data_IF_890938042074
#
_entry.id   IF_890938042074
#
_cell.length_a   1.000
_cell.length_b   1.000
_cell.length_c   1.000
_cell.angle_alpha   90.00
_cell.angle_beta   90.00
_cell.angle_gamma   90.00
#
_symmetry.space_group_name_H-M   'P 1'
#
loop_
_entity.id
_entity.type
_entity.pdbx_description
1 polymer ?
2 polymer ?
#
# COMPACT_ATOMS: atom_id res chain seq x y z
N UNK A 2 -30.01 -6.55 -9.76
CA UNK A 2 -30.20 -7.84 -9.11
C UNK A 2 -28.95 -8.69 -9.25
N UNK A 3 -28.64 -9.11 -10.48
CA UNK A 3 -27.44 -9.91 -10.70
C UNK A 3 -26.17 -9.06 -10.64
N UNK A 4 -26.29 -7.76 -10.90
CA UNK A 4 -25.14 -6.88 -10.76
C UNK A 4 -24.65 -6.82 -9.32
N UNK A 5 -25.58 -6.72 -8.37
CA UNK A 5 -25.20 -6.62 -6.97
C UNK A 5 -24.58 -7.93 -6.48
N UNK A 6 -25.08 -9.06 -6.97
CA UNK A 6 -24.49 -10.34 -6.59
C UNK A 6 -23.05 -10.45 -7.06
N UNK A 7 -22.77 -9.98 -8.28
CA UNK A 7 -21.40 -10.01 -8.78
C UNK A 7 -20.51 -8.99 -8.07
N UNK A 8 -21.05 -7.82 -7.74
CA UNK A 8 -20.25 -6.84 -7.00
C UNK A 8 -19.88 -7.37 -5.62
N UNK A 9 -20.82 -8.02 -4.93
CA UNK A 9 -20.52 -8.62 -3.64
C UNK A 9 -19.56 -9.79 -3.79
N UNK A 10 -19.68 -10.54 -4.88
CA UNK A 10 -18.75 -11.64 -5.12
C UNK A 10 -17.33 -11.13 -5.31
N UNK A 11 -17.17 -10.02 -6.03
CA UNK A 11 -15.85 -9.44 -6.18
C UNK A 11 -15.26 -8.97 -4.87
N UNK A 12 -16.09 -8.38 -4.01
CA UNK A 12 -15.61 -7.93 -2.71
C UNK A 12 -15.14 -9.11 -1.86
N UNK A 13 -15.87 -10.22 -1.90
CA UNK A 13 -15.49 -11.40 -1.14
C UNK A 13 -14.16 -11.95 -1.65
N UNK A 14 -14.00 -12.03 -2.97
CA UNK A 14 -12.76 -12.58 -3.52
C UNK A 14 -11.58 -11.64 -3.28
N UNK A 15 -11.84 -10.34 -3.23
CA UNK A 15 -10.77 -9.39 -2.91
C UNK A 15 -10.32 -9.55 -1.46
N UNK A 16 -11.27 -9.77 -0.55
CA UNK A 16 -10.93 -9.90 0.86
C UNK A 16 -10.07 -11.12 1.12
N UNK A 17 -10.23 -12.18 0.33
CA UNK A 17 -9.45 -13.39 0.50
C UNK A 17 -8.10 -13.34 -0.20
N UNK A 18 -7.79 -12.25 -0.90
CA UNK A 18 -6.55 -12.14 -1.63
C UNK A 18 -6.59 -12.62 -3.06
N UNK A 19 -7.76 -13.02 -3.56
CA UNK A 19 -7.91 -13.47 -4.94
C UNK A 19 -8.21 -12.26 -5.80
N UNK A 20 -7.16 -11.53 -6.18
CA UNK A 20 -7.34 -10.30 -6.93
C UNK A 20 -7.77 -10.55 -8.36
N UNK A 21 -7.25 -11.60 -9.00
CA UNK A 21 -7.61 -11.86 -10.39
C UNK A 21 -9.06 -12.29 -10.52
N UNK A 22 -9.53 -13.16 -9.62
CA UNK A 22 -10.94 -13.54 -9.63
C UNK A 22 -11.83 -12.37 -9.24
N UNK A 23 -11.35 -11.48 -8.38
CA UNK A 23 -12.10 -10.27 -8.06
C UNK A 23 -12.25 -9.38 -9.28
N UNK A 24 -11.20 -9.28 -10.10
CA UNK A 24 -11.28 -8.47 -11.31
C UNK A 24 -12.33 -9.02 -12.26
N UNK A 25 -12.40 -10.35 -12.39
CA UNK A 25 -13.40 -10.96 -13.26
C UNK A 25 -14.80 -10.65 -12.74
N UNK A 26 -15.00 -10.77 -11.42
CA UNK A 26 -16.32 -10.50 -10.85
C UNK A 26 -16.71 -9.04 -11.00
N UNK A 27 -15.79 -8.12 -10.74
CA UNK A 27 -16.09 -6.70 -10.89
C UNK A 27 -16.37 -6.35 -12.35
N UNK A 28 -15.59 -6.90 -13.27
CA UNK A 28 -15.83 -6.65 -14.69
C UNK A 28 -17.21 -7.14 -15.09
N UNK A 29 -17.58 -8.34 -14.64
CA UNK A 29 -18.92 -8.85 -14.91
C UNK A 29 -19.99 -7.91 -14.38
N UNK A 30 -19.80 -7.38 -13.17
CA UNK A 30 -20.77 -6.45 -12.61
C UNK A 30 -20.88 -5.19 -13.46
N UNK A 31 -19.79 -4.81 -14.13
CA UNK A 31 -19.78 -3.56 -14.88
C UNK A 31 -20.44 -3.67 -16.24
N UNK A 32 -20.73 -4.89 -16.71
CA UNK A 32 -21.55 -5.03 -17.91
C UNK A 32 -23.01 -4.75 -17.62
N UNK A 33 -23.51 -5.21 -16.48
CA UNK A 33 -24.90 -4.95 -16.13
C UNK A 33 -25.14 -3.45 -15.99
N UNK A 34 -24.32 -2.79 -15.17
CA UNK A 34 -24.49 -1.39 -14.81
C UNK A 34 -23.14 -0.70 -14.90
N UNK A 35 -22.77 -0.18 -16.08
CA UNK A 35 -21.47 0.48 -16.21
C UNK A 35 -21.36 1.77 -15.42
N UNK A 36 -22.46 2.28 -14.86
CA UNK A 36 -22.46 3.52 -14.10
C UNK A 36 -22.40 3.27 -12.60
N UNK A 37 -21.81 2.15 -12.18
CA UNK A 37 -21.63 1.85 -10.76
C UNK A 37 -20.29 2.42 -10.31
N UNK A 38 -20.32 3.52 -9.57
CA UNK A 38 -19.08 4.15 -9.13
C UNK A 38 -18.32 3.25 -8.17
N UNK A 39 -19.03 2.58 -7.26
CA UNK A 39 -18.36 1.72 -6.30
C UNK A 39 -17.67 0.54 -6.98
N UNK A 40 -18.29 -0.02 -8.02
CA UNK A 40 -17.66 -1.10 -8.75
C UNK A 40 -16.40 -0.63 -9.46
N UNK A 41 -16.44 0.57 -10.04
CA UNK A 41 -15.26 1.11 -10.71
C UNK A 41 -14.13 1.36 -9.73
N UNK A 42 -14.45 1.94 -8.57
CA UNK A 42 -13.42 2.18 -7.56
C UNK A 42 -12.83 0.87 -7.06
N UNK A 43 -13.68 -0.12 -6.78
CA UNK A 43 -13.18 -1.39 -6.27
C UNK A 43 -12.38 -2.16 -7.32
N UNK A 44 -12.76 -2.03 -8.59
CA UNK A 44 -11.96 -2.65 -9.64
C UNK A 44 -10.57 -2.06 -9.70
N UNK A 45 -10.46 -0.73 -9.57
CA UNK A 45 -9.15 -0.11 -9.52
C UNK A 45 -8.34 -0.55 -8.32
N UNK A 46 -9.01 -0.79 -7.19
CA UNK A 46 -8.31 -1.27 -6.00
C UNK A 46 -7.72 -2.65 -6.23
N UNK A 47 -8.46 -3.54 -6.89
CA UNK A 47 -7.94 -4.87 -7.19
C UNK A 47 -6.76 -4.79 -8.15
N UNK A 48 -6.85 -3.92 -9.16
CA UNK A 48 -5.73 -3.74 -10.08
C UNK A 48 -4.51 -3.18 -9.36
N UNK A 49 -4.72 -2.20 -8.48
CA UNK A 49 -3.61 -1.60 -7.75
C UNK A 49 -2.93 -2.63 -6.85
N UNK A 50 -3.71 -3.48 -6.19
CA UNK A 50 -3.12 -4.52 -5.36
C UNK A 50 -2.38 -5.55 -6.19
N UNK A 51 -2.75 -5.71 -7.46
CA UNK A 51 -2.06 -6.63 -8.35
C UNK A 51 -0.75 -6.08 -8.88
N UNK A 52 -0.55 -4.77 -8.81
CA UNK A 52 0.62 -4.15 -9.39
C UNK A 52 0.40 -3.50 -10.73
N UNK A 53 -0.77 -3.67 -11.34
CA UNK A 53 -1.08 -3.04 -12.62
C UNK A 53 -1.53 -1.61 -12.33
N UNK A 54 -0.69 -0.64 -12.69
CA UNK A 54 -0.96 0.74 -12.33
C UNK A 54 -1.63 1.54 -13.44
N UNK A 55 -1.47 1.13 -14.70
CA UNK A 55 -2.15 1.83 -15.78
C UNK A 55 -3.64 1.52 -15.78
N UNK A 56 -4.00 0.25 -15.62
CA UNK A 56 -5.41 -0.11 -15.52
C UNK A 56 -6.03 0.41 -14.23
N UNK A 57 -5.28 0.39 -13.13
CA UNK A 57 -5.79 0.95 -11.89
C UNK A 57 -6.09 2.43 -12.05
N UNK A 58 -5.23 3.15 -12.77
CA UNK A 58 -5.49 4.57 -13.02
C UNK A 58 -6.76 4.74 -13.83
N UNK A 59 -6.92 3.95 -14.90
CA UNK A 59 -8.10 4.10 -15.76
C UNK A 59 -9.38 3.87 -14.97
N UNK A 60 -9.39 2.84 -14.12
CA UNK A 60 -10.57 2.57 -13.31
C UNK A 60 -10.86 3.71 -12.34
N UNK A 61 -9.82 4.28 -11.73
CA UNK A 61 -10.03 5.33 -10.74
C UNK A 61 -10.60 6.59 -11.38
N UNK A 62 -10.12 6.96 -12.57
CA UNK A 62 -10.69 8.13 -13.24
C UNK A 62 -12.14 7.90 -13.61
N UNK A 63 -12.49 6.68 -14.04
CA UNK A 63 -13.89 6.38 -14.33
C UNK A 63 -14.75 6.51 -13.08
N UNK A 64 -14.24 6.01 -11.95
CA UNK A 64 -14.98 6.13 -10.69
C UNK A 64 -15.14 7.59 -10.29
N UNK A 65 -14.15 8.43 -10.59
CA UNK A 65 -14.24 9.84 -10.23
C UNK A 65 -15.16 10.61 -11.16
N UNK A 66 -15.30 10.17 -12.41
CA UNK A 66 -16.26 10.80 -13.31
C UNK A 66 -17.68 10.62 -12.79
N UNK A 67 -18.01 9.43 -12.30
CA UNK A 67 -19.33 9.19 -11.74
C UNK A 67 -19.47 9.71 -10.32
N UNK A 68 -18.36 9.98 -9.63
CA UNK A 68 -18.41 10.43 -8.25
C UNK A 68 -17.13 11.18 -7.89
N UNK A 69 -17.04 12.48 -8.19
CA UNK A 69 -15.79 13.21 -7.94
C UNK A 69 -15.52 13.52 -6.48
N UNK A 70 -16.46 13.24 -5.57
CA UNK A 70 -16.30 13.55 -4.16
C UNK A 70 -15.78 12.35 -3.36
N UNK A 71 -14.98 11.50 -3.99
CA UNK A 71 -14.41 10.32 -3.34
C UNK A 71 -12.96 10.65 -2.98
N UNK A 72 -12.71 10.84 -1.69
CA UNK A 72 -11.34 11.12 -1.25
C UNK A 72 -10.45 9.90 -1.42
N UNK A 73 -10.97 8.71 -1.14
CA UNK A 73 -10.17 7.50 -1.27
C UNK A 73 -9.76 7.25 -2.72
N UNK A 74 -10.66 7.52 -3.66
CA UNK A 74 -10.32 7.37 -5.07
C UNK A 74 -9.25 8.37 -5.49
N UNK A 75 -9.34 9.60 -5.00
CA UNK A 75 -8.33 10.60 -5.34
C UNK A 75 -6.97 10.23 -4.76
N UNK A 76 -6.93 9.83 -3.50
CA UNK A 76 -5.66 9.45 -2.89
C UNK A 76 -5.08 8.21 -3.55
N UNK A 77 -5.90 7.18 -3.78
CA UNK A 77 -5.40 5.97 -4.40
C UNK A 77 -4.98 6.21 -5.84
N UNK A 78 -5.61 7.16 -6.52
CA UNK A 78 -5.14 7.58 -7.83
C UNK A 78 -3.74 8.18 -7.73
N UNK A 79 -3.50 9.00 -6.71
CA UNK A 79 -2.17 9.54 -6.51
C UNK A 79 -1.13 8.48 -6.23
N UNK A 80 -1.50 7.45 -5.46
CA UNK A 80 -0.57 6.37 -5.18
C UNK A 80 -0.19 5.62 -6.45
N UNK A 81 -1.16 5.40 -7.34
CA UNK A 81 -0.85 4.77 -8.61
C UNK A 81 0.09 5.63 -9.44
N UNK A 82 -0.14 6.94 -9.45
CA UNK A 82 0.75 7.85 -10.16
C UNK A 82 2.15 7.84 -9.56
N UNK A 83 2.25 7.78 -8.23
CA UNK A 83 3.55 7.73 -7.58
C UNK A 83 4.32 6.48 -7.99
N UNK A 84 3.65 5.33 -8.03
CA UNK A 84 4.33 4.09 -8.38
C UNK A 84 4.79 4.09 -9.83
N UNK A 85 4.19 4.94 -10.67
CA UNK A 85 4.60 5.05 -12.06
C UNK A 85 5.68 6.09 -12.27
N UNK A 86 6.06 6.83 -11.23
CA UNK A 86 7.04 7.88 -11.37
C UNK A 86 6.50 9.20 -11.89
N UNK A 87 5.20 9.30 -12.11
CA UNK A 87 4.59 10.53 -12.61
C UNK A 87 4.22 11.40 -11.42
N UNK A 88 5.07 12.37 -11.10
CA UNK A 88 4.93 13.13 -9.86
C UNK A 88 4.02 14.34 -10.00
N UNK A 89 3.86 14.87 -11.21
CA UNK A 89 2.99 16.03 -11.39
C UNK A 89 1.53 15.65 -11.14
N UNK A 90 1.10 14.51 -11.68
CA UNK A 90 -0.27 14.06 -11.45
C UNK A 90 -0.45 13.53 -10.04
N UNK A 91 0.61 12.96 -9.45
CA UNK A 91 0.52 12.54 -8.06
C UNK A 91 0.27 13.72 -7.14
N UNK A 92 0.93 14.85 -7.40
CA UNK A 92 0.70 16.04 -6.59
C UNK A 92 -0.73 16.53 -6.76
N UNK A 93 -1.23 16.57 -8.00
CA UNK A 93 -2.60 17.02 -8.22
C UNK A 93 -3.61 16.11 -7.54
N UNK A 94 -3.42 14.79 -7.67
CA UNK A 94 -4.34 13.85 -7.05
C UNK A 94 -4.30 13.94 -5.53
N UNK A 95 -3.10 13.99 -4.96
CA UNK A 95 -2.98 14.07 -3.50
C UNK A 95 -3.56 15.38 -2.98
N UNK A 96 -3.36 16.48 -3.71
CA UNK A 96 -3.93 17.76 -3.29
C UNK A 96 -5.45 17.71 -3.26
N UNK A 97 -6.06 17.11 -4.28
CA UNK A 97 -7.51 17.00 -4.30
C UNK A 97 -8.02 16.10 -3.18
N UNK A 98 -7.29 15.02 -2.89
CA UNK A 98 -7.68 14.14 -1.79
C UNK A 98 -7.65 14.89 -0.47
N UNK A 99 -6.69 15.80 -0.30
CA UNK A 99 -6.61 16.57 0.94
C UNK A 99 -7.68 17.64 1.01
N UNK A 100 -8.16 18.13 -0.14
CA UNK A 100 -9.29 19.05 -0.13
C UNK A 100 -10.54 18.36 0.39
N UNK A 101 -10.77 17.12 -0.03
CA UNK A 101 -11.94 16.38 0.45
C UNK A 101 -11.74 15.89 1.88
N UNK A 102 -10.55 15.41 2.20
CA UNK A 102 -10.26 14.82 3.51
C UNK A 102 -8.99 15.46 4.07
N UNK A 103 -9.10 16.63 4.70
CA UNK A 103 -7.88 17.30 5.19
C UNK A 103 -7.10 16.50 6.21
N UNK A 104 -7.77 15.73 7.07
CA UNK A 104 -7.09 14.96 8.11
C UNK A 104 -6.82 13.53 7.64
N UNK A 105 -6.11 13.43 6.53
CA UNK A 105 -5.65 12.16 5.98
C UNK A 105 -4.13 12.23 5.93
N UNK A 106 -3.47 11.52 6.84
CA UNK A 106 -2.02 11.64 6.93
C UNK A 106 -1.32 10.85 5.83
N UNK A 107 -1.93 9.78 5.33
CA UNK A 107 -1.30 9.05 4.23
C UNK A 107 -1.25 9.89 2.96
N UNK A 108 -2.33 10.63 2.68
CA UNK A 108 -2.30 11.55 1.55
C UNK A 108 -1.34 12.70 1.81
N UNK A 109 -1.29 13.20 3.05
CA UNK A 109 -0.38 14.29 3.37
C UNK A 109 1.07 13.85 3.23
N UNK A 110 1.40 12.65 3.72
CA UNK A 110 2.75 12.13 3.56
C UNK A 110 3.08 11.88 2.09
N UNK A 111 2.10 11.37 1.33
CA UNK A 111 2.33 11.15 -0.09
C UNK A 111 2.57 12.44 -0.85
N UNK A 112 1.88 13.51 -0.47
CA UNK A 112 2.11 14.80 -1.10
C UNK A 112 3.53 15.29 -0.83
N UNK A 113 4.01 15.12 0.40
CA UNK A 113 5.38 15.52 0.71
C UNK A 113 6.39 14.70 -0.08
N UNK A 114 6.17 13.38 -0.17
CA UNK A 114 7.09 12.54 -0.93
C UNK A 114 7.07 12.87 -2.41
N UNK A 115 5.88 13.15 -2.96
CA UNK A 115 5.79 13.49 -4.37
C UNK A 115 6.52 14.79 -4.67
N UNK A 116 6.34 15.80 -3.82
CA UNK A 116 7.03 17.07 -4.03
C UNK A 116 8.54 16.91 -3.94
N UNK A 117 9.01 16.14 -2.96
CA UNK A 117 10.45 15.94 -2.81
C UNK A 117 11.04 15.18 -3.99
N UNK A 118 10.36 14.13 -4.45
CA UNK A 118 10.85 13.38 -5.60
C UNK A 118 10.85 14.24 -6.86
N UNK A 119 9.89 15.16 -6.97
CA UNK A 119 9.89 16.08 -8.10
C UNK A 119 11.09 17.03 -8.05
N UNK A 120 11.45 17.49 -6.85
CA UNK A 120 12.56 18.43 -6.72
C UNK A 120 13.88 17.81 -7.16
N UNK A 121 14.13 16.56 -6.78
CA UNK A 121 15.32 15.86 -7.23
C UNK A 121 15.14 15.36 -8.66
N UNK B 6 -0.48 -13.66 29.11
CA UNK B 6 0.45 -14.78 29.26
C UNK B 6 1.11 -15.11 27.94
N UNK B 7 2.34 -15.62 28.01
CA UNK B 7 3.09 -15.94 26.80
C UNK B 7 2.54 -17.19 26.14
N UNK B 8 2.50 -17.18 24.81
CA UNK B 8 2.15 -18.35 24.02
C UNK B 8 3.14 -18.46 22.86
N UNK B 9 3.60 -19.68 22.59
CA UNK B 9 4.52 -19.88 21.49
C UNK B 9 3.81 -19.69 20.16
N UNK B 10 4.37 -18.84 19.31
CA UNK B 10 3.79 -18.52 18.02
C UNK B 10 4.77 -18.82 16.90
N UNK B 11 4.22 -19.08 15.72
CA UNK B 11 5.02 -19.20 14.51
C UNK B 11 4.41 -18.44 13.35
N UNK B 12 3.35 -17.66 13.57
CA UNK B 12 2.65 -16.94 12.52
C UNK B 12 2.86 -15.44 12.61
N UNK B 13 3.91 -14.99 13.27
CA UNK B 13 4.27 -13.58 13.33
C UNK B 13 5.59 -13.36 12.61
N UNK B 14 5.68 -12.27 11.86
CA UNK B 14 6.88 -11.97 11.08
C UNK B 14 7.31 -10.54 11.35
N UNK B 15 8.62 -10.30 11.22
CA UNK B 15 9.20 -8.97 11.34
C UNK B 15 10.04 -8.72 10.09
N UNK B 16 9.58 -7.84 9.22
CA UNK B 16 10.29 -7.52 7.99
C UNK B 16 11.12 -6.27 8.23
N UNK B 17 12.42 -6.37 8.02
CA UNK B 17 13.34 -5.26 8.23
C UNK B 17 13.85 -4.76 6.89
N UNK B 18 13.85 -3.45 6.71
CA UNK B 18 14.35 -2.82 5.50
C UNK B 18 14.80 -1.42 5.85
N UNK B 19 15.62 -0.83 4.98
CA UNK B 19 16.11 0.53 5.17
C UNK B 19 15.82 1.36 3.94
N UNK B 20 15.44 2.62 4.16
CA UNK B 20 15.19 3.56 3.07
C UNK B 20 16.02 4.81 3.32
N UNK B 21 16.35 5.55 2.26
CA UNK B 21 17.29 6.67 2.44
C UNK B 21 16.74 7.85 3.21
N UNK B 22 15.49 8.22 3.00
CA UNK B 22 14.96 9.48 3.50
C UNK B 22 13.89 9.22 4.55
N UNK B 23 13.69 10.21 5.43
CA UNK B 23 12.64 10.12 6.44
C UNK B 23 11.25 10.25 5.84
N UNK B 24 11.07 11.16 4.87
CA UNK B 24 9.76 11.33 4.27
C UNK B 24 9.31 10.06 3.56
N UNK B 25 10.24 9.39 2.87
CA UNK B 25 9.91 8.12 2.25
C UNK B 25 9.63 7.05 3.30
N UNK B 26 10.38 7.07 4.41
CA UNK B 26 10.15 6.10 5.47
C UNK B 26 8.77 6.28 6.08
N UNK B 27 8.38 7.53 6.35
CA UNK B 27 7.07 7.79 6.92
C UNK B 27 5.96 7.38 5.96
N UNK B 28 6.12 7.69 4.67
CA UNK B 28 5.09 7.34 3.70
C UNK B 28 4.95 5.83 3.57
N UNK B 29 6.07 5.11 3.46
CA UNK B 29 5.99 3.66 3.33
C UNK B 29 5.37 3.03 4.57
N UNK B 30 5.64 3.60 5.75
CA UNK B 30 5.04 3.09 6.97
C UNK B 30 3.53 3.31 6.98
N UNK B 31 3.10 4.54 6.71
CA UNK B 31 1.67 4.85 6.73
C UNK B 31 0.93 4.08 5.65
N UNK B 32 1.49 4.02 4.44
CA UNK B 32 0.82 3.31 3.35
C UNK B 32 0.68 1.83 3.67
N UNK B 33 1.72 1.21 4.22
CA UNK B 33 1.65 -0.22 4.50
C UNK B 33 0.65 -0.53 5.60
N UNK B 34 0.56 0.34 6.61
CA UNK B 34 -0.36 0.08 7.71
C UNK B 34 -1.81 0.24 7.26
N UNK B 35 -2.09 1.24 6.42
CA UNK B 35 -3.47 1.56 6.11
C UNK B 35 -4.15 0.48 5.27
N UNK B 36 -3.42 -0.19 4.38
CA UNK B 36 -4.02 -1.24 3.56
C UNK B 36 -3.85 -2.61 4.18
N UNK B 37 -3.68 -2.68 5.50
CA UNK B 37 -3.60 -3.96 6.16
C UNK B 37 -2.43 -4.81 5.76
N UNK B 38 -1.43 -4.24 5.10
CA UNK B 38 -0.23 -5.01 4.78
C UNK B 38 0.60 -5.26 6.02
N UNK B 39 0.69 -4.28 6.92
CA UNK B 39 1.45 -4.39 8.15
C UNK B 39 0.64 -3.81 9.30
N UNK B 40 0.71 -4.46 10.46
CA UNK B 40 -0.05 -4.00 11.61
C UNK B 40 0.60 -2.80 12.28
N UNK B 41 1.93 -2.73 12.26
CA UNK B 41 2.65 -1.70 12.99
C UNK B 41 4.05 -1.58 12.40
N UNK B 42 4.54 -0.34 12.30
CA UNK B 42 5.84 -0.04 11.72
C UNK B 42 6.62 0.86 12.67
N UNK B 43 7.91 0.56 12.84
CA UNK B 43 8.81 1.37 13.64
C UNK B 43 9.94 1.89 12.77
N UNK B 44 10.25 3.18 12.89
CA UNK B 44 11.25 3.84 12.05
C UNK B 44 12.39 4.32 12.94
N UNK B 45 13.59 3.79 12.70
CA UNK B 45 14.77 4.12 13.48
C UNK B 45 15.81 4.74 12.56
N UNK B 46 16.33 5.93 12.89
CA UNK B 46 17.44 6.49 12.10
C UNK B 46 18.76 5.83 12.48
N UNK B 47 19.36 5.13 11.52
CA UNK B 47 20.61 4.43 11.73
C UNK B 47 21.67 5.01 10.80
N UNK B 48 22.88 4.49 10.92
CA UNK B 48 23.98 4.79 10.02
C UNK B 48 24.41 3.49 9.36
N UNK B 49 24.48 3.49 8.03
CA UNK B 49 24.71 2.28 7.26
C UNK B 49 26.08 2.35 6.61
N UNK B 50 26.88 1.30 6.79
CA UNK B 50 28.19 1.17 6.16
C UNK B 50 28.17 -0.07 5.28
N UNK B 51 28.44 0.12 3.99
CA UNK B 51 28.46 -0.99 3.04
C UNK B 51 29.32 -0.58 1.85
N UNK B 52 29.50 -1.51 0.91
CA UNK B 52 30.31 -1.29 -0.28
C UNK B 52 29.39 -1.00 -1.45
N UNK B 53 29.48 0.21 -1.99
CA UNK B 53 28.67 0.63 -3.13
C UNK B 53 29.59 0.93 -4.31
N UNK B 54 29.43 0.17 -5.39
CA UNK B 54 30.29 0.27 -6.57
C UNK B 54 31.76 0.09 -6.21
N UNK B 55 32.05 -0.84 -5.30
CA UNK B 55 33.41 -1.13 -4.92
C UNK B 55 34.04 -0.12 -3.98
N UNK B 56 33.30 0.87 -3.52
CA UNK B 56 33.81 1.90 -2.62
C UNK B 56 32.97 1.95 -1.36
N UNK B 57 33.64 2.13 -0.22
CA UNK B 57 32.95 2.18 1.06
C UNK B 57 32.16 3.47 1.18
N UNK B 58 30.93 3.36 1.68
CA UNK B 58 30.05 4.51 1.87
C UNK B 58 29.47 4.45 3.27
N UNK B 59 29.46 5.60 3.94
CA UNK B 59 28.84 5.75 5.26
C UNK B 59 27.70 6.75 5.11
N UNK B 60 26.47 6.28 5.28
CA UNK B 60 25.30 7.09 5.01
C UNK B 60 24.31 7.00 6.16
N UNK B 61 23.51 8.05 6.31
CA UNK B 61 22.47 8.13 7.32
C UNK B 61 21.15 7.71 6.69
N UNK B 62 20.74 6.47 6.94
CA UNK B 62 19.50 5.95 6.39
C UNK B 62 18.52 5.73 7.53
N UNK B 63 17.29 5.34 7.21
CA UNK B 63 16.26 5.07 8.20
C UNK B 63 15.85 3.62 8.09
N UNK B 64 15.79 2.93 9.23
CA UNK B 64 15.47 1.51 9.25
C UNK B 64 13.99 1.33 9.60
N UNK B 65 13.30 0.51 8.81
CA UNK B 65 11.89 0.23 9.01
C UNK B 65 11.72 -1.21 9.47
N UNK B 66 10.74 -1.45 10.34
CA UNK B 66 10.45 -2.78 10.85
C UNK B 66 8.94 -2.98 10.82
N UNK B 67 8.47 -3.83 9.91
CA UNK B 67 7.05 -4.11 9.75
C UNK B 67 6.67 -5.35 10.55
N UNK B 68 5.61 -5.25 11.33
CA UNK B 68 5.07 -6.39 12.07
C UNK B 68 3.87 -6.94 11.32
N UNK B 69 3.97 -8.18 10.86
CA UNK B 69 2.94 -8.78 10.04
C UNK B 69 2.69 -10.20 10.53
N UNK B 70 1.93 -10.95 9.74
CA UNK B 70 1.72 -12.37 9.95
C UNK B 70 2.29 -13.13 8.76
N UNK B 71 2.49 -14.43 8.93
CA UNK B 71 3.04 -15.22 7.83
C UNK B 71 2.11 -15.24 6.63
N UNK B 72 0.82 -15.00 6.83
CA UNK B 72 -0.14 -15.01 5.73
C UNK B 72 -0.04 -13.75 4.88
N UNK B 73 0.18 -12.60 5.51
CA UNK B 73 0.27 -11.32 4.81
C UNK B 73 1.70 -10.89 4.53
N UNK B 74 2.69 -11.73 4.83
CA UNK B 74 4.08 -11.35 4.61
C UNK B 74 4.39 -11.26 3.12
N UNK B 75 3.92 -12.22 2.33
CA UNK B 75 4.22 -12.23 0.91
C UNK B 75 3.59 -11.04 0.20
N UNK B 76 2.37 -10.66 0.61
CA UNK B 76 1.73 -9.49 0.02
C UNK B 76 2.48 -8.22 0.36
N UNK B 77 2.95 -8.09 1.60
CA UNK B 77 3.71 -6.91 1.99
C UNK B 77 5.04 -6.84 1.26
N UNK B 78 5.74 -7.97 1.15
CA UNK B 78 7.04 -7.99 0.49
C UNK B 78 6.89 -7.62 -0.98
N UNK B 79 5.88 -8.17 -1.66
CA UNK B 79 5.66 -7.84 -3.06
C UNK B 79 5.35 -6.36 -3.24
N UNK B 80 4.52 -5.80 -2.36
CA UNK B 80 4.24 -4.37 -2.42
C UNK B 80 5.50 -3.56 -2.21
N UNK B 81 6.34 -3.98 -1.27
CA UNK B 81 7.53 -3.20 -0.92
C UNK B 81 8.51 -3.13 -2.08
N UNK B 82 8.81 -4.27 -2.70
CA UNK B 82 9.75 -4.26 -3.82
C UNK B 82 9.23 -3.45 -4.99
N UNK B 83 7.91 -3.46 -5.22
CA UNK B 83 7.36 -2.63 -6.27
C UNK B 83 7.54 -1.15 -5.97
N UNK B 84 7.55 -0.77 -4.69
CA UNK B 84 7.57 0.63 -4.29
C UNK B 84 8.84 1.07 -3.59
N UNK B 85 9.78 0.16 -3.33
CA UNK B 85 11.01 0.55 -2.65
C UNK B 85 11.83 1.48 -3.54
N UNK B 86 12.33 2.59 -2.99
CA UNK B 86 13.12 3.52 -3.81
C UNK B 86 14.38 2.91 -4.39
N UNK B 87 15.04 2.01 -3.66
CA UNK B 87 16.30 1.44 -4.12
C UNK B 87 16.05 0.34 -5.14
N UNK B 88 17.00 0.20 -6.08
CA UNK B 88 16.90 -0.86 -7.07
C UNK B 88 17.02 -2.24 -6.44
N UNK B 89 17.91 -2.40 -5.46
CA UNK B 89 18.07 -3.64 -4.72
C UNK B 89 17.80 -3.33 -3.25
N UNK B 90 16.61 -3.66 -2.75
CA UNK B 90 16.30 -3.43 -1.36
C UNK B 90 16.52 -4.55 -0.35
N UNK B 91 16.81 -4.12 0.87
CA UNK B 91 16.97 -5.06 1.97
C UNK B 91 15.62 -5.68 2.33
N UNK B 92 15.63 -6.99 2.57
CA UNK B 92 14.42 -7.69 2.98
C UNK B 92 14.85 -8.83 3.89
N UNK B 93 14.80 -8.60 5.20
CA UNK B 93 15.14 -9.60 6.19
C UNK B 93 13.92 -9.88 7.05
N UNK B 94 13.62 -11.15 7.26
CA UNK B 94 12.42 -11.56 7.97
C UNK B 94 12.83 -12.31 9.23
N UNK B 95 12.56 -11.72 10.39
CA UNK B 95 12.71 -12.39 11.66
C UNK B 95 11.36 -12.91 12.13
N UNK B 96 11.38 -13.95 12.94
CA UNK B 96 10.16 -14.55 13.47
C UNK B 96 10.22 -14.60 14.99
N UNK B 97 9.39 -13.82 15.69
CA UNK B 97 9.29 -13.99 17.14
C UNK B 97 8.78 -15.39 17.48
N UNK B 98 9.38 -16.01 18.49
CA UNK B 98 8.96 -17.34 18.89
C UNK B 98 7.80 -17.32 19.87
N UNK B 99 7.53 -16.17 20.49
CA UNK B 99 6.44 -16.08 21.45
C UNK B 99 5.89 -14.66 21.44
N UNK B 100 4.70 -14.51 22.00
CA UNK B 100 4.08 -13.20 22.16
C UNK B 100 2.92 -13.35 23.13
N UNK B 101 2.50 -12.22 23.70
CA UNK B 101 1.34 -12.23 24.57
C UNK B 101 0.08 -12.50 23.76
N UNK B 102 -0.91 -13.12 24.41
CA UNK B 102 -2.12 -13.51 23.70
C UNK B 102 -2.85 -12.28 23.18
N UNK B 103 -2.98 -11.25 24.01
CA UNK B 103 -3.70 -10.05 23.60
C UNK B 103 -3.02 -9.36 22.42
N UNK B 104 -1.69 -9.25 22.46
CA UNK B 104 -0.97 -8.61 21.37
C UNK B 104 -1.06 -9.42 20.09
N UNK B 105 -0.96 -10.75 20.19
CA UNK B 105 -1.08 -11.59 19.00
C UNK B 105 -2.47 -11.48 18.39
N UNK B 106 -3.51 -11.45 19.23
CA UNK B 106 -4.86 -11.25 18.72
C UNK B 106 -5.01 -9.89 18.06
N UNK B 107 -4.43 -8.85 18.66
CA UNK B 107 -4.49 -7.52 18.07
C UNK B 107 -3.71 -7.47 16.76
N UNK B 108 -2.59 -8.19 16.68
CA UNK B 108 -1.81 -8.21 15.45
C UNK B 108 -2.60 -8.84 14.31
N UNK B 109 -3.15 -10.04 14.53
CA UNK B 109 -3.89 -10.72 13.46
C UNK B 109 -5.12 -9.93 13.05
N UNK B 110 -5.84 -9.36 14.01
CA UNK B 110 -7.07 -8.65 13.70
C UNK B 110 -6.84 -7.34 12.96
N UNK B 111 -5.60 -6.86 12.88
CA UNK B 111 -5.29 -5.62 12.17
C UNK B 111 -4.86 -5.85 10.73
N UNK B 112 -4.85 -7.10 10.27
CA UNK B 112 -4.46 -7.39 8.89
C UNK B 112 -5.63 -8.01 8.13
#
# INVERSE_FOLDING_TARGET
MNLAEKMYKAGQIEFAKGNYETAIIAYTLALLKDPNNAEAWYNLGEAYLALGNYEEAIEAYQKALELDPNNAEAWYNLGEAYLALGDYDNAIEAFTKALELDPNNKTAKAGLKLAKEKKALE
MTDLSSLIETADLRLLLTTVPTETEALYLALAAVEKGLAAEVLITPVTRVRRENGKLVVEDVYRLSFKTTRERLDALVAWLQRRHPLALPECLVLTPIASSVAYRDWLRSSLQGGSHHWGGHHHHHH
#
